data_IF_246056248775
#
_entry.id   IF_246056248775
#
_cell.length_a   1.000
_cell.length_b   1.000
_cell.length_c   1.000
_cell.angle_alpha   90.00
_cell.angle_beta   90.00
_cell.angle_gamma   90.00
#
_symmetry.space_group_name_H-M   'P 1'
#
loop_
_entity.id
_entity.type
_entity.pdbx_description
1 polymer ?
#
# COMPACT_ATOMS: atom_id res chain seq x y z
N UNK A 1 2.68 19.47 -9.99
CA UNK A 1 3.57 19.17 -8.19
C UNK A 1 3.72 17.51 -7.97
N UNK A 2 5.04 16.52 -8.06
CA UNK A 2 4.67 15.44 -7.92
C UNK A 2 5.12 14.64 -6.78
N UNK A 3 5.69 15.42 -5.85
CA UNK A 3 6.44 14.84 -4.73
C UNK A 3 5.40 15.05 -3.77
N UNK A 4 4.36 15.18 -3.67
CA UNK A 4 3.45 15.19 -2.23
C UNK A 4 1.99 15.04 -2.52
N UNK A 5 1.53 14.11 -3.80
CA UNK A 5 0.07 14.03 -4.18
C UNK A 5 -0.69 13.17 -3.23
N UNK A 6 0.49 11.87 -2.10
CA UNK A 6 -0.43 11.57 -1.33
C UNK A 6 -1.25 12.28 -0.18
N UNK A 7 -0.43 13.04 0.01
CA UNK A 7 -1.24 14.03 1.23
C UNK A 7 -2.02 14.95 0.60
N UNK A 8 -2.23 15.32 -0.50
CA UNK A 8 -2.80 16.08 -1.17
C UNK A 8 -4.06 15.34 -1.55
N UNK A 9 -3.97 14.34 -1.76
CA UNK A 9 -4.67 13.78 -2.36
C UNK A 9 -6.23 12.93 -0.89
N UNK A 10 -5.18 12.56 0.38
CA UNK A 10 -5.68 12.57 1.47
C UNK A 10 -6.43 13.43 1.82
N UNK A 11 -6.23 14.87 2.10
CA UNK A 11 -6.67 16.04 1.73
C UNK A 11 -7.72 16.58 1.16
N UNK A 12 -7.45 16.17 0.15
CA UNK A 12 -9.27 16.40 -1.22
C UNK A 12 -10.31 15.12 0.01
N UNK A 13 -9.94 14.07 0.06
CA UNK A 13 -10.61 12.65 0.48
C UNK A 13 -10.83 13.17 1.61
N UNK A 14 -10.75 13.67 2.67
CA UNK A 14 -10.65 14.13 4.10
C UNK A 14 -11.88 15.12 3.49
N UNK A 15 -11.67 16.21 3.19
CA UNK A 15 -12.38 17.61 3.21
C UNK A 15 -13.54 17.39 1.64
N UNK A 16 -13.73 16.99 0.49
CA UNK A 16 -14.76 17.00 -0.58
C UNK A 16 -15.66 15.90 -0.44
N UNK A 17 -17.11 16.84 -0.22
CA UNK A 17 -18.23 16.42 -0.76
C UNK A 17 -18.17 14.86 -0.96
N UNK A 18 -18.39 13.65 -0.64
CA UNK A 18 -18.54 12.39 -0.79
C UNK A 18 -20.11 12.00 -0.45
N UNK A 19 -20.95 12.20 -1.57
CA UNK A 19 -22.82 11.61 -1.30
C UNK A 19 -22.21 9.81 -1.62
N UNK A 20 -22.82 9.47 -0.77
CA UNK A 20 -22.65 7.91 -0.63
C UNK A 20 -21.80 7.47 0.10
N UNK A 21 -20.92 8.19 0.81
CA UNK A 21 -20.23 7.68 1.66
C UNK A 21 -20.57 8.00 3.17
N UNK A 22 -20.39 7.22 4.29
CA UNK A 22 -20.51 7.77 5.68
C UNK A 22 -19.13 8.91 5.93
N UNK A 23 -18.86 9.63 6.69
CA UNK A 23 -17.82 10.49 7.54
C UNK A 23 -16.59 8.71 7.92
N UNK A 24 -17.28 8.14 9.08
CA UNK A 24 -16.03 7.14 8.96
C UNK A 24 -15.63 6.30 7.42
N UNK A 25 -15.94 5.86 6.98
CA UNK A 25 -15.62 5.36 5.25
C UNK A 25 -15.12 6.36 5.11
N UNK A 26 -15.68 7.62 4.81
CA UNK A 26 -14.04 8.84 4.19
C UNK A 26 -12.92 8.62 4.47
N UNK A 27 -12.87 8.73 6.03
CA UNK A 27 -11.83 8.19 6.55
C UNK A 27 -10.48 7.25 6.66
N UNK A 28 -11.36 6.24 6.56
CA UNK A 28 -10.95 4.94 6.30
C UNK A 28 -10.17 5.64 4.39
N UNK A 29 -10.83 5.69 3.56
CA UNK A 29 -10.10 5.91 2.42
C UNK A 29 -9.44 6.94 2.02
N UNK A 30 -9.72 8.00 2.99
CA UNK A 30 -8.53 9.24 3.34
C UNK A 30 -6.99 8.36 3.93
N UNK A 31 -6.72 7.53 4.96
CA UNK A 31 -6.19 6.86 5.19
C UNK A 31 -4.96 5.96 4.63
N UNK A 32 -6.15 5.49 3.72
CA UNK A 32 -5.23 4.53 2.56
C UNK A 32 -4.86 5.09 1.63
N UNK A 33 -5.18 5.86 1.36
CA UNK A 33 -4.65 6.87 0.41
C UNK A 33 -3.56 7.91 0.93
N UNK A 34 -3.42 8.25 1.59
CA UNK A 34 -2.45 9.14 2.52
C UNK A 34 -1.04 8.08 2.79
N UNK A 35 -1.58 6.87 3.11
CA UNK A 35 -0.41 5.88 3.78
C UNK A 35 -0.11 4.79 2.31
N UNK A 36 -0.40 4.95 1.32
CA UNK A 36 -0.21 4.12 0.08
C UNK A 36 1.33 4.32 -0.91
N UNK A 37 2.19 5.17 0.01
CA UNK A 37 3.33 5.51 -0.22
C UNK A 37 3.98 5.94 0.66
N UNK A 38 5.82 5.91 0.32
CA UNK A 38 7.01 6.40 1.04
C UNK A 38 6.76 5.46 2.47
N UNK A 39 7.56 6.25 3.91
CA UNK A 39 7.21 6.17 4.90
C UNK A 39 5.93 5.75 5.39
N UNK A 40 5.76 4.92 6.27
CA UNK A 40 4.38 4.06 6.66
C UNK A 40 4.48 4.61 8.34
N UNK A 41 2.88 5.84 8.28
CA UNK A 41 2.76 6.51 9.62
C UNK A 41 2.11 6.49 10.12
N UNK A 42 2.08 5.05 11.36
CA UNK A 42 0.87 4.35 11.79
C UNK A 42 -0.13 5.34 11.97
N UNK A 43 0.43 6.52 12.94
CA UNK A 43 -0.60 7.86 13.65
C UNK A 43 -1.35 8.62 11.91
N UNK A 44 -1.66 8.37 10.96
CA UNK A 44 -2.82 8.08 9.85
C UNK A 44 -3.76 7.26 10.31
N UNK A 45 -3.99 6.46 11.23
CA UNK A 45 -4.87 5.40 11.29
C UNK A 45 -5.20 5.96 13.23
N UNK A 46 -4.91 6.94 13.53
CA UNK A 46 -5.62 7.14 15.30
C UNK A 46 -7.09 8.00 15.11
N UNK A 47 -7.69 8.28 13.88
CA UNK A 47 -9.17 8.64 13.65
C UNK A 47 -10.49 7.66 13.42
N UNK A 48 -9.35 6.46 12.94
CA UNK A 48 -10.27 5.09 12.43
C UNK A 48 -10.63 4.32 13.85
N UNK A 49 -11.73 3.80 13.95
CA UNK A 49 -11.85 3.38 14.60
C UNK A 49 -11.17 1.59 15.33
N UNK A 50 -10.98 1.84 16.70
CA UNK A 50 -9.87 1.06 16.77
C UNK A 50 -10.40 -0.80 16.56
N UNK A 51 -11.21 -0.93 16.26
CA UNK A 51 -11.17 -2.20 16.14
C UNK A 51 -11.17 -2.80 14.38
N UNK A 52 -11.09 -1.94 13.53
CA UNK A 52 -11.29 -1.49 12.58
C UNK A 52 -9.30 -1.02 11.87
N UNK A 53 -8.42 -0.59 12.95
CA UNK A 53 -7.30 -0.43 13.03
C UNK A 53 -6.37 -1.50 11.89
N UNK A 54 -6.40 -2.54 12.59
CA UNK A 54 -5.50 -3.67 12.09
C UNK A 54 -6.02 -3.88 10.91
N UNK A 55 -7.35 -4.41 10.42
CA UNK A 55 -7.97 -4.59 8.90
C UNK A 55 -7.17 -3.56 7.93
N UNK A 56 -6.99 -2.53 8.33
CA UNK A 56 -7.23 -1.18 7.64
C UNK A 56 -5.76 -0.89 7.30
N UNK A 57 -4.78 -1.28 8.21
CA UNK A 57 -3.44 -1.34 7.99
C UNK A 57 -2.98 -2.74 6.82
N UNK A 58 -3.76 -3.64 7.34
CA UNK A 58 -3.17 -4.76 6.56
C UNK A 58 -3.62 -4.19 5.61
N UNK A 59 -4.78 -3.58 4.71
CA UNK A 59 -5.70 -3.32 3.72
C UNK A 59 -4.46 -2.16 3.13
N UNK A 60 -3.80 -1.62 4.19
CA UNK A 60 -2.74 -0.31 3.32
C UNK A 60 -1.55 -1.32 2.96
N UNK A 61 -1.13 -1.99 3.26
CA UNK A 61 -0.01 -3.02 2.54
C UNK A 61 -0.30 -3.23 1.34
N UNK A 62 -1.67 -4.32 1.44
CA UNK A 62 -1.81 -4.38 0.01
C UNK A 62 -2.23 -3.49 -0.70
N UNK A 63 -2.56 -2.65 -0.80
CA UNK A 63 -2.74 -1.42 -1.74
C UNK A 63 -1.25 -0.94 -2.43
N UNK A 64 -0.26 -0.63 -1.43
CA UNK A 64 0.74 -0.25 -1.47
C UNK A 64 1.54 -0.83 -2.50
N UNK A 65 1.39 -2.21 -2.10
CA UNK A 65 1.86 -3.53 -2.99
C UNK A 65 1.47 -3.70 -4.42
N UNK A 66 0.30 -2.93 -4.20
CA UNK A 66 -0.30 -3.16 -5.96
C UNK A 66 -0.32 -1.68 -6.44
N UNK A 67 0.11 -0.97 -5.96
CA UNK A 67 0.93 0.40 -6.64
C UNK A 67 2.15 -0.10 -6.50
N UNK A 68 2.88 -0.05 -6.46
CA UNK A 68 4.30 -0.67 -6.63
C UNK A 68 4.63 -1.34 -7.78
N UNK A 69 3.56 -2.61 -8.02
CA UNK A 69 3.80 -3.76 -8.95
C UNK A 69 3.12 -3.29 -10.12
N UNK A 70 2.36 -1.99 -10.26
CA UNK A 70 1.55 -1.25 -11.32
C UNK A 70 2.74 0.31 -11.48
N UNK A 71 3.98 0.10 -11.11
CA UNK A 71 4.09 1.45 -11.56
C UNK A 71 4.59 2.49 -13.33
N UNK A 72 5.09 1.01 -13.76
CA UNK A 72 5.05 1.06 -15.17
C UNK A 72 4.41 1.48 -15.90
N UNK A 73 2.98 1.47 -15.14
CA UNK A 73 1.59 1.59 -15.85
C UNK A 73 1.99 1.19 -17.15
N UNK A 74 2.03 -0.26 -16.94
CA UNK A 74 2.18 -1.00 -18.63
C UNK A 74 0.40 -1.73 -18.88
N UNK A 75 -0.31 -1.63 -19.75
CA UNK A 75 -1.48 -1.87 -19.93
C UNK A 75 -1.86 -3.27 -20.07
N UNK A 76 -0.75 -3.84 -19.73
CA UNK A 76 -0.92 -5.31 -19.92
C UNK A 76 0.19 -5.96 -18.54
N UNK A 77 0.31 -5.56 -17.77
CA UNK A 77 1.35 -6.28 -16.47
C UNK A 77 1.29 -7.47 -16.40
N UNK A 78 2.57 -8.14 -16.63
CA UNK A 78 3.10 -9.40 -16.80
C UNK A 78 3.15 -9.54 -15.30
N UNK A 79 1.60 -10.13 -14.36
CA UNK A 79 1.65 -10.33 -13.32
C UNK A 79 0.46 -11.42 -12.58
N UNK A 80 0.14 -12.03 -13.91
CA UNK A 80 -1.16 -12.78 -13.89
C UNK A 80 0.11 -14.29 -12.89
N UNK A 81 1.61 -14.49 -12.60
CA UNK A 81 1.91 -15.46 -11.81
C UNK A 81 2.91 -14.79 -10.81
N UNK A 82 2.13 -13.24 -10.07
CA UNK A 82 2.65 -13.25 -8.73
C UNK A 82 1.52 -13.61 -8.02
N UNK A 83 2.02 -14.23 -6.85
CA UNK A 83 1.25 -14.52 -5.84
C UNK A 83 1.71 -14.15 -4.04
N UNK A 84 0.67 -14.01 -3.57
CA UNK A 84 0.98 -13.31 -2.55
C UNK A 84 -0.08 -14.09 -1.53
N UNK A 85 0.94 -14.09 -0.21
CA UNK A 85 0.89 -15.13 1.15
C UNK A 85 0.41 -14.06 2.24
N UNK A 86 -0.39 -14.15 3.08
CA UNK A 86 -0.45 -13.47 4.04
C UNK A 86 -0.23 -14.22 4.99
N UNK A 87 0.28 -14.07 6.11
CA UNK A 87 0.28 -14.93 7.89
C UNK A 87 0.12 -13.81 8.65
N UNK A 88 0.39 -14.11 9.81
CA UNK A 88 -0.58 -13.07 11.36
C UNK A 88 0.42 -11.61 11.13
N UNK A 89 1.78 -11.74 10.69
CA UNK A 89 2.38 -10.66 10.73
C UNK A 89 3.50 -10.54 9.75
N UNK A 90 3.09 -11.19 8.69
CA UNK A 90 3.78 -11.52 7.65
C UNK A 90 3.32 -11.66 6.24
N UNK A 91 3.91 -11.00 4.98
CA UNK A 91 3.42 -11.20 4.00
C UNK A 91 4.28 -11.62 2.68
N UNK A 92 4.23 -12.64 2.08
CA UNK A 92 5.26 -13.02 1.17
C UNK A 92 4.81 -12.64 -0.62
N UNK A 93 6.00 -12.61 -1.17
CA UNK A 93 5.18 -11.87 -2.58
C UNK A 93 5.74 -13.19 -3.60
N UNK A 94 5.94 -13.64 -4.32
CA UNK A 94 6.53 -15.07 -5.19
C UNK A 94 6.11 -14.49 -6.39
N UNK A 95 7.25 -14.18 -7.15
CA UNK A 95 7.04 -13.74 -8.56
C UNK A 95 7.52 -14.86 -9.13
N UNK A 96 7.17 -15.48 -10.68
CA UNK A 96 7.74 -16.06 -11.34
C UNK A 96 9.58 -15.85 -11.82
N UNK A 97 10.14 -17.21 -12.38
CA UNK A 97 11.69 -17.15 -12.42
C UNK A 97 12.13 -16.31 -13.07
N UNK A 98 13.19 -15.73 -12.66
CA UNK A 98 13.91 -14.78 -13.85
C UNK A 98 12.84 -13.40 -13.43
N UNK A 99 12.05 -13.08 -13.02
CA UNK A 99 11.04 -12.04 -13.70
C UNK A 99 11.56 -10.72 -13.07
N UNK A 100 11.95 -10.97 -11.59
CA UNK A 100 12.82 -9.79 -10.45
C UNK A 100 14.26 -9.50 -11.20
N UNK A 101 14.75 -10.55 -12.01
CA UNK A 101 15.90 -10.29 -12.59
C UNK A 101 15.66 -9.10 -14.04
N UNK A 102 14.91 -9.32 -14.40
CA UNK A 102 14.44 -8.44 -15.17
C UNK A 102 13.58 -7.00 -14.91
N UNK A 103 13.57 -6.87 -13.95
CA UNK A 103 12.72 -5.88 -13.15
C UNK A 103 13.62 -5.19 -11.91
N UNK A 104 15.04 -4.60 -11.94
CA UNK A 104 15.82 -4.74 -11.13
C UNK A 104 15.07 -3.12 -10.17
N UNK A 105 14.43 -2.50 -10.90
CA UNK A 105 14.10 -1.05 -10.21
C UNK A 105 12.69 -1.71 -8.99
N UNK A 106 12.11 -2.33 -9.68
CA UNK A 106 10.71 -3.14 -8.92
C UNK A 106 11.21 -3.39 -7.84
N UNK A 107 12.73 -4.65 -7.64
CA UNK A 107 13.45 -5.10 -6.59
C UNK A 107 13.33 -4.22 -5.57
N UNK A 108 14.50 -2.94 -6.18
CA UNK A 108 14.96 -2.14 -4.86
C UNK A 108 13.43 -1.37 -4.54
N UNK A 109 12.53 -1.11 -4.98
CA UNK A 109 11.54 -0.68 -4.63
C UNK A 109 10.73 -1.79 -3.38
N UNK A 110 10.53 -2.57 -3.62
CA UNK A 110 10.77 -3.59 -3.00
C UNK A 110 11.00 -4.25 -1.31
N UNK A 111 12.62 -3.55 -1.68
CA UNK A 111 13.64 -3.92 -1.05
C UNK A 111 13.48 -2.99 0.49
N UNK A 112 12.82 -1.46 -0.17
CA UNK A 112 12.72 -0.31 0.35
C UNK A 112 11.31 -0.39 1.11
N UNK A 113 10.03 -1.38 0.09
CA UNK A 113 9.10 -1.27 1.20
C UNK A 113 8.89 -2.47 2.28
N UNK A 114 9.88 -3.41 1.96
CA UNK A 114 9.97 -3.96 3.42
C UNK A 114 10.27 -3.23 4.21
N UNK A 115 11.10 -2.25 4.92
CA UNK A 115 11.60 -0.88 5.28
C UNK A 115 10.25 -0.47 5.74
N UNK A 116 9.42 0.07 4.84
CA UNK A 116 8.51 0.50 5.32
C UNK A 116 7.27 -0.37 6.26
N UNK A 117 7.20 -1.24 5.48
CA UNK A 117 6.20 -2.45 6.19
C UNK A 117 6.21 -3.05 7.64
N UNK A 118 7.69 -3.15 7.42
CA UNK A 118 8.51 -3.21 9.37
C UNK A 118 8.32 -1.91 10.34
N UNK A 119 8.03 -0.92 9.78
CA UNK A 119 7.38 0.79 10.71
C UNK A 119 5.80 0.05 11.11
N UNK A 120 5.50 -0.77 10.55
CA UNK A 120 3.78 -1.22 10.79
C UNK A 120 4.12 -2.83 11.30
N UNK A 121 4.70 -3.05 11.45
CA UNK A 121 4.70 -4.25 12.42
C UNK A 121 4.79 -5.76 11.03
N UNK A 122 4.86 -5.13 10.00
CA UNK A 122 4.52 -6.39 8.86
C UNK A 122 6.07 -6.75 8.03
N UNK A 123 5.98 -8.09 8.39
CA UNK A 123 7.47 -8.39 7.78
C UNK A 123 7.13 -9.05 6.08
N UNK A 124 7.38 -8.12 5.86
CA UNK A 124 7.57 -8.50 3.79
C UNK A 124 8.74 -9.50 3.12
N UNK A 125 8.18 -9.82 2.58
CA UNK A 125 9.35 -10.87 2.11
C UNK A 125 9.39 -11.20 0.41
N UNK A 126 10.38 -11.59 -0.46
CA UNK A 126 9.55 -11.46 -2.10
C UNK A 126 10.66 -12.73 -2.21
N UNK A 127 10.34 -13.61 -3.38
CA UNK A 127 11.34 -14.74 -4.02
C UNK A 127 10.74 -14.34 -5.59
#
# INVERSE_FOLDING_TARGET
SHSGFHHHGAYILSYADMPGLTRPAQMIIASLVHTHRRKFKLQRFDEVDERLREQIVRLSAVLRLAVLLHRDRSPRPNLSRVRLEAGADNLHVSFPDGWLKTRPLTRVDLELEQSYLAMANIRLSFA
#
